data_IF_225934388738
#
_entry.id   IF_225934388738
#
_cell.length_a   1.000
_cell.length_b   1.000
_cell.length_c   1.000
_cell.angle_alpha   90.00
_cell.angle_beta   90.00
_cell.angle_gamma   90.00
#
_symmetry.space_group_name_H-M   'P 1'
#
loop_
_entity.id
_entity.type
_entity.pdbx_description
1 polymer ?
#
# COMPACT_ATOMS: atom_id res chain seq x y z
N UNK A 1 -66.39 10.38 43.97
CA UNK A 1 -65.30 8.83 44.16
C UNK A 1 -64.41 9.21 43.17
N UNK A 2 -63.48 10.01 43.72
CA UNK A 2 -61.88 10.57 42.75
C UNK A 2 -61.42 9.80 42.13
N UNK A 3 -61.08 9.24 40.68
CA UNK A 3 -60.31 8.39 40.12
C UNK A 3 -58.92 9.27 40.01
N UNK A 4 -57.73 9.02 40.56
CA UNK A 4 -56.80 9.82 39.99
C UNK A 4 -55.81 9.36 38.80
N UNK A 5 -55.86 9.69 37.56
CA UNK A 5 -54.98 9.49 36.48
C UNK A 5 -53.67 10.36 36.24
N UNK A 6 -52.93 9.27 36.72
CA UNK A 6 -51.38 9.18 36.73
C UNK A 6 -50.70 9.30 35.21
N UNK A 7 -50.44 10.11 34.52
CA UNK A 7 -49.80 10.80 33.16
C UNK A 7 -48.51 10.30 33.24
N UNK A 8 -48.05 8.96 33.28
CA UNK A 8 -46.39 8.54 32.90
C UNK A 8 -46.27 9.22 31.65
N UNK A 9 -45.22 10.53 31.65
CA UNK A 9 -44.71 10.74 30.37
C UNK A 9 -43.12 10.31 30.11
N UNK A 10 -43.43 9.23 29.10
CA UNK A 10 -42.40 8.67 28.35
C UNK A 10 -41.35 9.18 27.32
N UNK A 11 -40.51 9.46 28.57
CA UNK A 11 -39.51 10.39 27.55
C UNK A 11 -38.19 9.23 26.12
N UNK A 12 -38.87 9.07 25.17
CA UNK A 12 -37.87 8.80 24.03
C UNK A 12 -36.40 9.63 23.83
N UNK A 13 -35.76 9.04 24.52
CA UNK A 13 -33.91 9.01 24.12
C UNK A 13 -33.88 8.43 22.48
N UNK A 14 -33.86 9.58 21.70
CA UNK A 14 -33.63 9.37 20.24
C UNK A 14 -31.92 9.36 20.59
N UNK A 15 -31.75 8.09 20.21
CA UNK A 15 -29.95 7.83 20.92
C UNK A 15 -29.94 8.06 19.33
N UNK A 16 -28.86 8.65 18.97
CA UNK A 16 -28.12 9.11 17.44
C UNK A 16 -26.99 7.84 17.23
N UNK A 17 -27.55 6.61 16.81
CA UNK A 17 -26.68 5.76 16.48
C UNK A 17 -25.75 6.45 15.09
N UNK A 18 -24.28 6.57 15.95
CA UNK A 18 -23.43 7.31 14.63
C UNK A 18 -22.93 5.76 14.25
N UNK A 19 -23.05 5.45 13.08
CA UNK A 19 -23.04 4.41 12.10
C UNK A 19 -21.75 4.09 11.65
N UNK A 20 -20.66 4.12 12.88
CA UNK A 20 -19.13 3.55 12.31
C UNK A 20 -19.29 2.50 11.47
N UNK A 21 -19.27 3.00 10.07
CA UNK A 21 -18.81 2.06 8.70
C UNK A 21 -17.22 1.19 9.48
N UNK A 22 -17.23 -0.05 9.92
CA UNK A 22 -16.22 -1.00 10.05
C UNK A 22 -15.58 -0.53 8.71
N UNK A 23 -14.48 -0.18 8.76
CA UNK A 23 -13.90 -1.17 6.89
C UNK A 23 -13.65 -2.60 7.53
N UNK A 24 -14.41 -3.61 6.64
CA UNK A 24 -14.27 -4.49 6.96
C UNK A 24 -12.26 -4.79 6.72
N UNK A 25 -11.45 -4.69 7.99
CA UNK A 25 -10.57 -5.86 7.66
C UNK A 25 -10.29 -6.95 6.84
N UNK A 26 -9.67 -6.87 5.50
CA UNK A 26 -9.23 -8.18 5.02
C UNK A 26 -8.86 -8.96 5.54
N UNK A 27 -10.12 -10.28 6.75
CA UNK A 27 -8.97 -11.47 7.18
C UNK A 27 -8.25 -12.09 6.18
N UNK A 28 -7.05 -11.96 6.28
CA UNK A 28 -6.32 -12.62 5.37
C UNK A 28 -6.54 -14.30 5.61
N UNK A 29 -6.94 -14.76 4.52
CA UNK A 29 -7.79 -16.43 4.75
C UNK A 29 -6.18 -17.02 5.97
N UNK A 30 -6.75 -18.10 6.46
CA UNK A 30 -5.88 -19.32 7.20
C UNK A 30 -4.72 -19.49 5.99
N UNK A 31 -3.95 -19.12 5.75
CA UNK A 31 -2.48 -20.08 5.38
C UNK A 31 -2.82 -21.11 6.20
N UNK A 32 -3.23 -22.54 5.33
CA UNK A 32 -2.46 -23.64 5.90
C UNK A 32 -1.17 -23.73 6.04
N UNK A 33 -1.19 -23.94 7.24
CA UNK A 33 -0.04 -24.09 8.30
C UNK A 33 0.83 -25.09 7.14
N UNK A 34 2.21 -25.10 6.94
CA UNK A 34 2.68 -26.16 6.37
C UNK A 34 3.51 -27.47 7.12
N UNK A 35 3.47 -28.81 7.24
CA UNK A 35 3.85 -30.00 7.73
C UNK A 35 5.60 -29.23 8.61
N UNK A 36 6.21 -29.27 8.97
CA UNK A 36 7.59 -28.79 9.16
C UNK A 36 8.60 -30.19 8.27
N UNK A 37 7.85 -31.00 7.52
CA UNK A 37 8.46 -31.64 6.58
C UNK A 37 8.47 -31.06 5.11
N UNK A 38 7.53 -30.34 5.48
CA UNK A 38 6.68 -29.23 3.96
C UNK A 38 7.83 -27.73 4.20
N UNK A 39 7.61 -27.03 5.35
CA UNK A 39 8.38 -26.07 5.70
C UNK A 39 10.33 -26.38 5.27
N UNK A 40 10.73 -27.36 5.53
CA UNK A 40 12.21 -27.57 5.51
C UNK A 40 12.31 -27.91 4.05
N UNK A 41 11.22 -28.36 3.31
CA UNK A 41 11.28 -28.52 1.12
C UNK A 41 11.74 -27.53 0.86
N UNK A 42 10.26 -26.46 1.39
CA UNK A 42 10.07 -25.10 0.76
C UNK A 42 11.67 -24.35 0.77
N UNK A 43 12.29 -24.27 2.28
CA UNK A 43 13.64 -23.57 2.65
C UNK A 43 14.05 -24.01 1.67
N UNK A 44 14.77 -25.17 1.59
CA UNK A 44 15.91 -26.19 0.82
C UNK A 44 15.66 -25.33 -0.94
N UNK A 45 14.69 -25.78 -1.18
CA UNK A 45 14.60 -24.86 -2.59
C UNK A 45 14.50 -23.76 -3.10
N UNK A 46 14.36 -22.31 -1.99
CA UNK A 46 13.90 -21.30 -1.80
C UNK A 46 15.40 -20.96 -1.83
N UNK A 47 16.06 -21.49 -0.45
CA UNK A 47 17.68 -21.17 -0.87
C UNK A 47 18.14 -21.55 -1.67
N UNK A 48 18.63 -22.45 -2.51
CA UNK A 48 19.17 -23.36 -3.03
C UNK A 48 18.88 -22.44 -5.17
N UNK A 49 17.48 -22.01 -5.04
CA UNK A 49 17.01 -20.74 -6.53
C UNK A 49 17.64 -19.46 -5.72
N UNK A 50 17.80 -19.23 -4.50
CA UNK A 50 18.74 -18.00 -4.26
C UNK A 50 20.03 -17.65 -4.67
N UNK A 51 20.75 -19.26 -4.36
CA UNK A 51 22.15 -19.75 -4.53
C UNK A 51 22.19 -19.78 -6.35
N UNK A 52 21.14 -20.20 -6.86
CA UNK A 52 21.12 -20.20 -8.42
C UNK A 52 20.88 -19.07 -9.02
N UNK A 53 20.62 -18.05 -8.72
CA UNK A 53 20.55 -16.52 -9.31
C UNK A 53 21.60 -16.03 -8.77
N UNK A 54 22.21 -16.05 -7.79
CA UNK A 54 24.20 -15.75 -7.50
C UNK A 54 24.84 -16.33 -8.60
N UNK A 55 24.96 -17.06 -9.26
CA UNK A 55 25.32 -17.68 -9.88
C UNK A 55 24.74 -17.62 -11.40
N UNK A 56 23.78 -16.91 -11.68
CA UNK A 56 23.90 -16.73 -12.66
C UNK A 56 22.41 -17.46 -13.59
N UNK A 57 22.21 -18.68 -13.04
CA UNK A 57 21.73 -19.86 -13.77
C UNK A 57 20.37 -19.59 -13.09
N UNK A 58 19.55 -18.21 -14.03
CA UNK A 58 18.42 -18.50 -14.08
C UNK A 58 17.28 -18.93 -14.17
N UNK A 59 17.28 -19.93 -15.14
CA UNK A 59 16.97 -20.90 -15.72
C UNK A 59 16.19 -22.18 -14.51
N UNK A 60 17.25 -22.41 -14.04
CA UNK A 60 17.01 -23.48 -12.92
C UNK A 60 16.79 -22.94 -11.46
N UNK A 61 16.80 -21.82 -11.23
CA UNK A 61 16.44 -21.04 -10.16
C UNK A 61 15.30 -20.20 -10.48
N UNK A 62 14.67 -20.48 -11.49
CA UNK A 62 12.79 -20.33 -12.12
C UNK A 62 12.06 -21.38 -11.67
N UNK A 63 12.82 -22.21 -11.82
CA UNK A 63 12.17 -24.02 -11.78
C UNK A 63 12.14 -24.39 -10.72
N UNK A 64 12.93 -23.71 -9.61
CA UNK A 64 12.92 -24.16 -8.10
C UNK A 64 11.85 -23.02 -7.24
N UNK A 65 12.06 -21.90 -7.83
CA UNK A 65 10.49 -21.06 -7.22
C UNK A 65 8.87 -21.36 -7.37
N UNK A 66 9.29 -22.17 -8.69
CA UNK A 66 7.93 -22.63 -9.43
C UNK A 66 7.81 -23.99 -8.45
N UNK A 67 8.90 -24.43 -8.51
CA UNK A 67 8.48 -25.51 -7.09
C UNK A 67 7.90 -25.29 -5.59
N UNK A 68 8.66 -24.37 -5.24
CA UNK A 68 8.25 -23.75 -4.28
C UNK A 68 7.19 -23.65 -4.06
N UNK A 69 6.51 -22.86 -5.33
CA UNK A 69 5.23 -23.03 -5.06
C UNK A 69 4.20 -23.45 -5.00
N UNK A 70 4.76 -25.26 -5.72
CA UNK A 70 3.95 -26.45 -5.52
C UNK A 70 3.63 -27.11 -3.62
N UNK A 71 5.08 -26.54 -3.25
CA UNK A 71 4.90 -26.80 -1.43
C UNK A 71 4.05 -25.68 -0.92
N UNK A 72 4.30 -24.29 -1.33
CA UNK A 72 3.36 -23.29 -0.53
C UNK A 72 3.37 -22.32 -1.50
N UNK A 73 1.49 -22.56 -2.19
CA UNK A 73 0.77 -21.63 -2.72
C UNK A 73 0.99 -20.18 -2.88
N UNK A 74 1.20 -19.71 -1.57
CA UNK A 74 0.57 -18.32 -0.98
C UNK A 74 2.39 -17.88 -0.44
N UNK A 75 3.29 -18.20 -0.61
CA UNK A 75 4.95 -18.14 -0.25
C UNK A 75 4.84 -16.91 -0.93
N UNK A 76 4.91 -15.23 -0.04
CA UNK A 76 5.20 -14.22 -0.99
C UNK A 76 6.25 -13.96 -1.25
N UNK A 77 7.33 -14.17 -0.55
CA UNK A 77 9.21 -14.37 -1.31
C UNK A 77 8.92 -15.26 -2.19
N UNK A 78 8.57 -16.19 -2.28
CA UNK A 78 8.58 -17.49 -4.27
C UNK A 78 7.79 -16.27 -5.06
N UNK A 79 6.59 -15.83 -4.51
CA UNK A 79 5.96 -15.38 -5.59
C UNK A 79 6.65 -13.96 -6.04
N UNK A 80 7.28 -13.40 -4.69
CA UNK A 80 8.21 -11.68 -5.53
C UNK A 80 9.31 -11.94 -6.11
N UNK A 81 10.02 -12.99 -5.78
CA UNK A 81 10.90 -13.80 -6.97
C UNK A 81 10.70 -13.59 -7.95
N UNK A 82 9.59 -14.74 -8.26
CA UNK A 82 9.30 -15.08 -9.54
C UNK A 82 8.75 -13.73 -10.38
N UNK A 83 7.83 -13.09 -9.61
CA UNK A 83 7.51 -11.78 -10.68
C UNK A 83 8.50 -11.27 -11.35
N UNK A 84 9.70 -11.04 -10.29
CA UNK A 84 10.66 -10.08 -10.98
C UNK A 84 11.29 -11.06 -12.27
N UNK A 85 11.35 -12.27 -12.19
CA UNK A 85 11.20 -13.50 -13.75
C UNK A 85 10.53 -13.02 -14.75
N UNK A 86 9.43 -13.08 -14.25
CA UNK A 86 8.07 -12.44 -15.18
C UNK A 86 8.47 -11.30 -15.94
N UNK A 87 8.70 -9.89 -14.86
CA UNK A 87 8.96 -8.69 -15.61
C UNK A 87 10.07 -8.62 -16.71
N UNK A 88 11.60 -9.78 -15.93
CA UNK A 88 12.45 -9.69 -16.88
C UNK A 88 12.33 -10.59 -18.28
N UNK A 89 11.30 -11.28 -18.53
CA UNK A 89 10.91 -12.01 -19.55
C UNK A 89 9.43 -11.41 -20.36
N UNK A 90 9.43 -10.00 -19.57
CA UNK A 90 8.17 -9.43 -20.31
C UNK A 90 6.74 -9.96 -20.33
N UNK A 91 6.27 -11.11 -18.88
CA UNK A 91 5.23 -11.36 -19.24
C UNK A 91 4.64 -10.84 -18.05
N UNK A 92 4.53 -9.36 -18.62
CA UNK A 92 3.97 -7.91 -17.38
C UNK A 92 3.03 -8.70 -16.78
N UNK A 93 1.66 -9.43 -17.40
CA UNK A 93 0.73 -9.84 -16.82
C UNK A 93 0.83 -10.85 -15.62
N UNK A 94 1.81 -11.87 -15.68
CA UNK A 94 1.84 -13.11 -14.51
C UNK A 94 2.85 -12.08 -13.28
N UNK A 95 3.66 -11.79 -13.95
CA UNK A 95 4.32 -11.04 -12.81
C UNK A 95 3.62 -10.00 -11.95
N UNK A 96 2.69 -8.93 -12.89
CA UNK A 96 1.84 -8.49 -11.44
C UNK A 96 1.08 -8.75 -11.01
N UNK A 97 0.32 -10.23 -11.42
CA UNK A 97 -0.81 -11.24 -10.72
C UNK A 97 0.00 -11.95 -9.12
N UNK A 98 1.59 -11.98 -9.79
CA UNK A 98 2.42 -13.07 -8.78
C UNK A 98 2.69 -11.81 -7.36
N UNK A 99 2.95 -10.19 -7.84
CA UNK A 99 3.70 -9.16 -7.01
C UNK A 99 2.02 -8.89 -6.63
N UNK A 100 0.91 -8.93 -7.15
CA UNK A 100 -0.68 -8.22 -6.40
C UNK A 100 -0.61 -9.90 -4.94
N UNK A 101 -0.62 -11.13 -5.79
CA UNK A 101 -0.56 -12.04 -4.73
C UNK A 101 0.42 -12.38 -3.70
N UNK A 102 1.56 -11.74 -3.80
CA UNK A 102 2.25 -11.57 -2.74
C UNK A 102 2.38 -10.38 -1.46
N UNK A 103 1.85 -8.87 -2.21
CA UNK A 103 1.48 -8.29 -1.18
C UNK A 103 -0.07 -8.71 -0.16
N UNK A 104 -0.70 -9.25 -1.23
CA UNK A 104 -1.87 -9.87 -0.35
C UNK A 104 -1.51 -10.91 0.90
N UNK A 105 -0.77 -11.60 0.44
CA UNK A 105 -0.01 -13.15 1.67
C UNK A 105 0.48 -12.36 2.91
N UNK A 106 1.34 -10.93 2.41
CA UNK A 106 2.20 -10.74 3.47
C UNK A 106 2.54 -8.97 2.90
N UNK A 107 1.30 -8.17 3.27
CA UNK A 107 1.08 -6.70 3.42
C UNK A 107 1.57 -5.81 4.20
N UNK A 108 2.62 -6.40 5.08
CA UNK A 108 3.37 -5.93 6.30
C UNK A 108 5.11 -5.88 5.92
N UNK A 109 5.30 -6.39 4.75
CA UNK A 109 6.14 -6.62 3.51
C UNK A 109 6.37 -5.42 2.48
N UNK A 110 7.02 -4.01 3.29
CA UNK A 110 7.19 -2.51 2.85
C UNK A 110 7.83 -3.35 0.92
N UNK A 111 8.74 -3.92 0.34
CA UNK A 111 9.56 -4.23 -0.76
C UNK A 111 8.50 -4.79 -1.51
N UNK A 112 7.74 -5.83 -1.33
CA UNK A 112 6.49 -6.32 -1.84
C UNK A 112 5.66 -4.79 -2.70
N UNK A 113 5.03 -4.32 -1.52
CA UNK A 113 4.15 -3.31 -1.83
C UNK A 113 5.09 -2.02 -2.98
N UNK A 114 6.03 -2.09 -2.69
CA UNK A 114 7.12 -1.13 -3.35
C UNK A 114 7.69 -1.60 -4.54
N UNK A 115 7.19 -2.66 -5.04
CA UNK A 115 7.89 -3.40 -6.18
C UNK A 115 6.45 -3.42 -7.03
N UNK A 116 4.99 -3.71 -6.15
CA UNK A 116 3.74 -3.58 -7.01
C UNK A 116 3.59 -1.85 -7.54
N UNK A 117 3.93 -0.63 -6.66
CA UNK A 117 3.87 0.54 -6.93
C UNK A 117 4.66 0.94 -8.31
N UNK A 118 5.75 0.50 -8.30
CA UNK A 118 6.38 0.62 -9.14
C UNK A 118 5.90 -0.08 -10.31
N UNK A 119 5.27 -1.33 -10.82
CA UNK A 119 5.17 -1.99 -11.47
C UNK A 119 3.42 -1.23 -12.26
N UNK A 120 2.66 -0.87 -11.01
CA UNK A 120 1.24 0.04 -11.75
C UNK A 120 1.82 1.41 -12.39
N UNK A 121 2.75 1.87 -11.58
CA UNK A 121 3.39 3.46 -12.19
C UNK A 121 3.93 3.17 -13.71
N UNK A 122 4.69 1.98 -13.70
CA UNK A 122 5.42 1.63 -15.17
C UNK A 122 4.25 0.76 -16.06
N UNK A 123 2.72 0.31 -15.51
CA UNK A 123 1.68 0.17 -16.55
C UNK A 123 1.11 1.27 -16.93
N UNK A 124 0.99 2.99 -16.30
CA UNK A 124 0.21 3.85 -16.35
C UNK A 124 -1.01 3.51 -15.34
N UNK A 125 -1.00 2.70 -14.86
CA UNK A 125 -2.05 2.26 -13.81
C UNK A 125 -2.08 3.27 -12.58
N UNK A 126 -2.73 4.58 -12.91
CA UNK A 126 -2.64 5.18 -12.09
C UNK A 126 -3.40 5.28 -10.90
N UNK A 127 -4.61 4.56 -10.78
CA UNK A 127 -5.91 4.87 -10.35
C UNK A 127 -4.83 3.72 -8.65
N UNK A 128 -5.01 2.86 -9.61
CA UNK A 128 -4.12 0.96 -8.65
C UNK A 128 -2.83 1.82 -7.82
N UNK A 129 -2.19 2.18 -8.73
CA UNK A 129 -0.83 3.07 -7.67
C UNK A 129 -0.96 3.64 -6.86
N UNK A 130 -2.00 4.90 -7.05
CA UNK A 130 -2.45 5.88 -6.01
C UNK A 130 -3.24 5.05 -4.42
N UNK A 131 -3.60 4.34 -4.81
CA UNK A 131 -4.69 3.30 -3.61
C UNK A 131 -3.11 2.57 -2.76
N UNK A 132 -2.40 2.15 -3.39
CA UNK A 132 -1.67 0.86 -2.94
C UNK A 132 -0.55 1.93 -2.44
N UNK A 133 0.22 3.38 -2.60
CA UNK A 133 0.64 4.03 -2.52
C UNK A 133 0.52 4.99 -0.90
N UNK A 134 -1.32 5.15 -1.50
CA UNK A 134 -1.96 5.80 -0.34
C UNK A 134 -1.92 4.62 0.99
N UNK A 135 -2.45 3.56 1.37
CA UNK A 135 -1.85 2.09 2.19
C UNK A 135 -0.63 2.08 2.64
N UNK A 136 -0.07 1.93 1.87
CA UNK A 136 1.27 2.34 2.10
C UNK A 136 1.96 3.13 2.97
N UNK A 137 1.51 4.77 2.59
CA UNK A 137 2.26 5.96 3.71
C UNK A 137 1.07 5.76 4.99
N UNK A 138 0.56 4.97 5.19
CA UNK A 138 0.02 5.07 6.15
C UNK A 138 0.31 3.97 6.76
N UNK A 139 0.62 2.56 6.37
CA UNK A 139 1.03 0.92 7.40
C UNK A 139 2.89 1.35 6.98
N UNK A 140 3.57 2.15 6.49
CA UNK A 140 4.74 2.15 6.67
C UNK A 140 5.12 3.79 7.06
N UNK A 141 5.23 4.04 8.05
CA UNK A 141 5.05 5.40 9.02
C UNK A 141 6.48 6.01 9.31
N UNK A 142 7.83 5.27 8.86
CA UNK A 142 8.88 5.61 8.90
C UNK A 142 9.54 5.67 7.53
N UNK A 143 8.86 5.20 6.19
CA UNK A 143 9.23 5.35 5.08
C UNK A 143 8.26 7.02 4.43
N UNK A 144 9.23 7.97 3.79
CA UNK A 144 8.45 8.88 2.70
C UNK A 144 8.13 8.39 1.26
N UNK A 145 9.08 7.90 0.80
CA UNK A 145 9.07 7.17 -0.72
C UNK A 145 7.72 7.27 -0.89
N UNK A 146 6.72 6.11 -0.48
CA UNK A 146 5.20 6.50 -0.83
C UNK A 146 4.43 7.96 -0.73
N UNK A 147 5.15 8.96 -0.16
CA UNK A 147 4.17 10.87 -0.06
C UNK A 147 4.54 11.18 -1.32
N UNK A 148 6.65 10.75 -1.59
CA UNK A 148 7.23 11.28 -2.66
C UNK A 148 5.96 10.98 -4.25
N UNK A 149 6.17 9.35 -4.19
CA UNK A 149 5.73 9.15 -5.69
C UNK A 149 4.02 9.55 -5.73
N UNK A 150 3.10 9.61 -4.48
CA UNK A 150 2.11 10.45 -4.64
C UNK A 150 2.36 11.76 -5.43
N UNK A 151 2.69 13.18 -4.95
CA UNK A 151 3.19 14.22 -5.09
C UNK A 151 3.62 14.05 -6.74
N UNK A 152 4.31 13.10 -7.28
CA UNK A 152 4.87 13.31 -8.69
C UNK A 152 3.23 12.96 -9.33
N UNK A 153 2.55 11.67 -8.83
CA UNK A 153 1.18 11.44 -9.53
C UNK A 153 0.51 12.40 -9.32
N UNK A 154 0.31 13.02 -8.64
CA UNK A 154 -1.10 14.37 -8.20
C UNK A 154 -0.60 15.63 -9.07
N UNK A 155 0.89 16.29 -9.09
CA UNK A 155 1.40 16.79 -9.89
C UNK A 155 1.59 16.90 -11.54
N UNK A 156 1.72 15.59 -11.86
CA UNK A 156 1.36 14.93 -12.97
C UNK A 156 -0.38 15.31 -14.04
N UNK A 157 -1.14 15.26 -12.59
CA UNK A 157 -2.61 15.18 -13.04
C UNK A 157 -2.75 16.44 -12.41
N UNK A 158 -2.07 17.54 -11.95
CA UNK A 158 -2.79 19.09 -11.56
C UNK A 158 -3.95 19.21 -10.76
N UNK A 159 -3.48 17.83 -9.51
CA UNK A 159 -4.61 17.88 -8.27
C UNK A 159 -3.49 18.94 -7.39
N UNK A 160 -3.54 19.93 -7.50
CA UNK A 160 -3.03 20.61 -6.63
C UNK A 160 -3.81 20.61 -5.09
N UNK A 161 -4.67 20.29 -4.63
CA UNK A 161 -5.15 20.42 -3.61
C UNK A 161 -4.84 19.11 -2.69
N UNK A 162 -4.10 17.89 -3.44
CA UNK A 162 -3.66 16.81 -3.45
C UNK A 162 -2.75 16.89 -3.11
N UNK A 163 -1.48 17.63 -3.89
CA UNK A 163 -0.32 17.73 -3.41
C UNK A 163 0.04 18.81 -2.30
N UNK A 164 -0.76 19.96 -2.12
CA UNK A 164 -0.50 20.63 -0.77
C UNK A 164 -0.99 19.76 0.35
N UNK A 165 -2.26 18.82 0.16
CA UNK A 165 -2.70 18.33 1.55
C UNK A 165 -1.03 17.04 1.80
N UNK A 166 -0.33 16.26 0.46
CA UNK A 166 0.86 15.57 0.88
C UNK A 166 2.12 16.30 1.08
N UNK A 167 2.20 17.42 0.89
CA UNK A 167 2.78 17.84 1.35
C UNK A 167 3.43 18.10 2.66
N UNK A 168 1.94 18.58 3.35
CA UNK A 168 1.84 18.86 4.35
C UNK A 168 1.98 17.74 5.11
N UNK A 169 1.57 16.35 4.99
CA UNK A 169 1.86 15.56 5.16
C UNK A 169 3.18 15.06 5.60
N UNK A 170 4.15 15.12 4.46
CA UNK A 170 5.77 15.54 4.70
C UNK A 170 6.30 15.82 5.63
N UNK A 171 5.46 17.66 5.36
CA UNK A 171 6.15 18.37 6.52
C UNK A 171 6.00 17.72 8.29
N UNK A 172 4.45 17.67 8.28
CA UNK A 172 4.58 16.88 9.25
C UNK A 172 4.89 15.65 10.17
N UNK A 173 6.25 14.41 9.26
CA UNK A 173 7.14 13.86 9.16
C UNK A 173 8.38 14.68 9.88
N UNK A 174 9.04 15.13 9.03
CA UNK A 174 10.08 15.73 8.60
C UNK A 174 10.19 17.19 9.39
N UNK A 175 9.49 17.45 9.87
CA UNK A 175 9.13 19.01 10.38
C UNK A 175 9.17 20.66 9.20
N UNK A 176 9.06 21.47 9.46
CA UNK A 176 8.54 22.86 8.32
C UNK A 176 10.55 22.93 7.75
N UNK A 177 10.54 23.10 6.47
CA UNK A 177 11.61 23.70 5.88
C UNK A 177 11.17 24.36 4.56
N UNK A 178 12.65 25.33 4.42
CA UNK A 178 12.14 26.47 3.67
C UNK A 178 12.21 26.14 2.15
N UNK A 179 12.22 24.49 1.91
CA UNK A 179 12.00 23.73 0.40
C UNK A 179 10.51 23.46 0.53
N UNK A 180 10.13 22.79 1.66
CA UNK A 180 8.69 22.35 1.18
C UNK A 180 8.07 23.70 1.59
N UNK A 181 8.17 25.00 1.90
CA UNK A 181 7.45 25.79 2.32
C UNK A 181 7.30 26.60 0.54
N UNK A 182 8.86 26.38 0.25
CA UNK A 182 9.18 26.94 -1.30
C UNK A 182 8.14 25.99 -2.62
N UNK A 183 7.81 25.30 -1.87
CA UNK A 183 7.24 24.51 -2.90
C UNK A 183 5.50 24.51 -3.06
N UNK A 184 5.34 24.41 -1.55
CA UNK A 184 3.84 24.78 -1.02
C UNK A 184 3.17 26.40 -1.82
N UNK A 185 4.34 27.43 -1.67
CA UNK A 185 4.10 28.55 -2.55
C UNK A 185 3.84 29.09 -3.43
N UNK A 186 4.76 27.60 -4.43
CA UNK A 186 4.14 27.55 -5.73
C UNK A 186 2.82 26.57 -6.18
N UNK A 187 2.90 25.97 -5.39
CA UNK A 187 1.63 25.31 -5.86
C UNK A 187 0.32 25.85 -5.64
N UNK A 188 0.17 27.27 -4.57
CA UNK A 188 -0.41 27.75 -4.04
C UNK A 188 -0.65 28.88 -4.86
N UNK A 189 0.39 29.50 -5.65
CA UNK A 189 0.55 30.39 -7.31
C UNK A 189 -0.48 29.92 -7.96
N UNK A 190 0.12 28.33 -8.54
CA UNK A 190 -0.62 27.49 -9.45
C UNK A 190 -1.81 27.88 -9.52
N UNK A 191 -2.64 27.52 -7.60
CA UNK A 191 -4.07 27.47 -7.47
C UNK A 191 -4.42 29.27 -7.36
N UNK A 192 -3.73 29.58 -7.91
CA UNK A 192 -4.14 31.46 -7.28
C UNK A 192 -4.15 31.75 -6.38
N UNK A 193 -4.03 30.65 -5.57
CA UNK A 193 -4.57 31.11 -3.79
C UNK A 193 -3.23 31.84 -3.52
N UNK A 194 -3.36 33.89 -3.38
CA UNK A 194 -2.26 34.50 -3.24
C UNK A 194 -1.97 34.40 -1.64
N UNK A 195 -2.97 34.45 -0.97
CA UNK A 195 -3.36 34.29 0.40
C UNK A 195 -2.74 33.44 1.09
N UNK A 196 -3.01 31.98 0.91
CA UNK A 196 -1.86 30.65 1.61
C UNK A 196 -0.65 30.84 0.93
N UNK A 197 -0.40 31.25 -0.29
CA UNK A 197 0.86 31.59 -0.91
C UNK A 197 1.64 32.11 -0.19
N UNK A 198 1.77 33.38 0.29
CA UNK A 198 2.44 34.58 0.91
C UNK A 198 2.50 34.00 2.93
N UNK A 199 0.92 33.32 3.11
CA UNK A 199 1.35 32.87 4.39
C UNK A 199 2.54 31.87 4.26
N UNK A 200 3.10 30.99 3.54
CA UNK A 200 3.82 30.12 3.65
C UNK A 200 5.30 30.45 3.68
N UNK A 201 5.36 31.53 3.49
CA UNK A 201 6.55 32.11 3.34
C UNK A 201 7.31 33.38 4.26
N UNK A 202 5.91 33.92 4.96
CA UNK A 202 6.19 34.65 6.61
C UNK A 202 6.49 33.34 7.47
#
# INVERSE_FOLDING_TARGET
>A
KTGLFLLVAGFLLVSCGTSRKQAKALSAKPVAELTPEQQRKYDYFFLEASRLKIQKDYDAAFDLLQHCLTINPNASSALYELAQYYLFLKQAPQGQAALEKAVENDPDNYWYSQGLANLYQQQDEKEKAVRLLEDMSVRFTDKLDPLYALLDIYNRQEQYDKVIATLNRIEGKMGKSEQLSMEKFRIYLQMKDNKNAFHEIE
#
